data_IF_271830072993
#
_entry.id   IF_271830072993
#
_cell.length_a   1.000
_cell.length_b   1.000
_cell.length_c   1.000
_cell.angle_alpha   90.00
_cell.angle_beta   90.00
_cell.angle_gamma   90.00
#
_symmetry.space_group_name_H-M   'P 1'
#
loop_
_entity.id
_entity.type
_entity.pdbx_description
1 polymer ?
#
# COMPACT_ATOMS: atom_id res chain seq x y z
N UNK A 1 14.37 16.57 23.66
CA UNK A 1 13.75 15.53 23.19
C UNK A 1 13.52 15.59 21.69
N UNK A 2 14.10 15.23 20.56
CA UNK A 2 14.35 15.77 19.11
C UNK A 2 12.53 15.35 18.74
N UNK A 3 11.78 16.74 18.43
CA UNK A 3 10.55 16.45 17.63
C UNK A 3 10.64 15.50 16.18
N UNK A 4 10.64 14.30 16.15
CA UNK A 4 10.57 13.81 15.18
C UNK A 4 10.02 14.46 13.83
N UNK A 5 10.49 14.89 13.20
CA UNK A 5 9.72 15.33 11.83
C UNK A 5 8.93 14.60 11.40
N UNK A 6 7.52 14.58 11.05
CA UNK A 6 7.05 13.69 9.97
C UNK A 6 7.73 13.17 8.94
N UNK A 7 8.12 11.92 9.06
CA UNK A 7 8.89 11.24 7.86
C UNK A 7 7.99 10.86 6.79
N UNK A 8 8.09 11.85 5.39
CA UNK A 8 7.93 11.92 4.48
C UNK A 8 8.39 10.72 3.28
N UNK A 9 8.11 10.41 2.70
CA UNK A 9 7.90 8.74 1.50
C UNK A 9 7.12 9.29 0.57
N UNK A 10 8.49 9.14 -0.41
CA UNK A 10 7.65 8.68 -1.92
C UNK A 10 7.43 6.85 -2.27
N UNK A 11 6.62 6.76 -3.08
CA UNK A 11 6.33 5.56 -3.69
C UNK A 11 5.47 5.32 -4.71
N UNK A 12 5.65 4.80 -5.70
CA UNK A 12 4.33 3.95 -6.44
C UNK A 12 3.00 3.51 -5.62
N UNK A 13 1.68 3.69 -6.00
CA UNK A 13 1.14 2.97 -4.68
C UNK A 13 0.91 1.47 -4.90
N UNK A 14 1.17 0.65 -3.80
CA UNK A 14 1.14 -0.36 -3.97
C UNK A 14 -0.20 -1.21 -4.33
N UNK A 15 -1.74 -0.25 -3.72
CA UNK A 15 -3.14 -0.54 -4.15
C UNK A 15 -4.01 0.78 -4.14
N UNK A 16 -4.65 0.30 -4.91
CA UNK A 16 -6.29 0.96 -5.07
C UNK A 16 -6.86 1.96 -4.21
N UNK A 17 -6.42 1.94 -2.84
CA UNK A 17 -7.31 1.30 -1.45
C UNK A 17 -7.09 2.76 -0.69
N UNK A 18 -6.07 3.30 -0.92
CA UNK A 18 -5.73 4.78 -0.26
C UNK A 18 -6.12 6.09 -0.97
N UNK A 19 -7.06 6.77 0.11
CA UNK A 19 -7.55 7.80 -0.39
C UNK A 19 -6.81 8.97 0.09
N UNK A 20 -6.84 9.99 -0.88
CA UNK A 20 -5.79 10.96 -0.55
C UNK A 20 -6.01 11.93 0.42
N UNK A 21 -5.63 12.66 1.39
CA UNK A 21 -5.69 13.74 2.61
C UNK A 21 -5.62 14.94 1.87
N UNK A 22 -5.39 15.49 0.84
CA UNK A 22 -6.16 16.70 0.33
C UNK A 22 -7.51 17.21 0.50
N UNK A 23 -8.42 18.16 1.22
CA UNK A 23 -9.53 18.37 1.37
C UNK A 23 -10.53 17.94 0.38
N UNK A 24 -10.52 18.32 -1.11
CA UNK A 24 -11.18 18.26 -2.30
C UNK A 24 -11.50 16.94 -1.96
N UNK A 25 -10.22 16.45 -2.59
CA UNK A 25 -10.09 14.60 -2.67
C UNK A 25 -10.77 13.67 -2.17
N UNK A 26 -10.68 13.90 -0.60
CA UNK A 26 -11.13 13.35 0.53
C UNK A 26 -12.40 13.36 0.59
N UNK A 27 -13.27 14.69 0.29
CA UNK A 27 -14.28 15.09 0.21
C UNK A 27 -15.31 13.84 -0.90
N UNK A 28 -14.57 14.01 -1.85
CA UNK A 28 -15.28 13.46 -3.07
C UNK A 28 -15.10 11.70 -3.01
N UNK A 29 -14.29 11.69 -2.08
CA UNK A 29 -13.90 9.93 -1.43
C UNK A 29 -12.68 9.82 -2.75
N UNK A 30 -11.91 10.49 -3.66
CA UNK A 30 -11.05 9.94 -4.57
C UNK A 30 -10.12 9.16 -3.97
N UNK A 31 -9.95 7.80 -4.81
CA UNK A 31 -8.75 7.14 -4.35
C UNK A 31 -7.30 7.35 -5.55
N UNK A 32 -6.54 7.13 -4.39
CA UNK A 32 -5.13 7.18 -5.35
C UNK A 32 -4.71 5.53 -6.24
N UNK A 33 -4.64 5.72 -7.48
CA UNK A 33 -4.60 4.43 -8.14
C UNK A 33 -3.81 3.51 -7.92
N UNK A 34 -3.46 2.35 -8.22
CA UNK A 34 -2.75 1.30 -7.91
C UNK A 34 -2.19 1.42 -8.92
N UNK A 35 -0.22 2.16 -8.72
CA UNK A 35 0.62 2.27 -9.47
C UNK A 35 0.94 3.66 -9.52
N UNK A 36 -0.04 4.52 -9.01
CA UNK A 36 0.42 6.03 -9.10
C UNK A 36 1.08 6.73 -8.14
N UNK A 37 1.96 7.61 -8.83
CA UNK A 37 3.32 8.11 -7.85
C UNK A 37 2.82 9.05 -6.87
N UNK A 38 3.14 8.85 -5.25
CA UNK A 38 2.37 9.15 -4.15
C UNK A 38 3.05 9.62 -3.20
N UNK A 39 2.73 10.85 -2.32
CA UNK A 39 3.67 11.37 -0.86
C UNK A 39 3.08 10.39 0.17
N UNK A 40 3.75 10.26 1.05
CA UNK A 40 3.33 9.77 2.65
C UNK A 40 3.60 10.39 3.56
N UNK A 41 2.85 10.98 4.36
CA UNK A 41 3.40 11.99 5.74
C UNK A 41 3.38 10.70 7.18
N UNK A 42 4.29 10.07 7.10
CA UNK A 42 4.24 9.75 8.44
C UNK A 42 3.96 10.66 9.84
N UNK A 43 2.92 10.42 10.83
CA UNK A 43 2.61 11.07 11.56
C UNK A 43 1.90 10.14 12.55
N UNK A 44 2.12 10.57 14.08
CA UNK A 44 0.74 10.09 15.02
C UNK A 44 -1.09 10.20 15.24
N UNK A 45 -1.52 9.37 14.86
CA UNK A 45 -2.67 9.16 15.05
C UNK A 45 -2.91 9.65 16.70
N UNK A 46 -3.40 10.61 17.30
CA UNK A 46 -3.51 10.89 18.87
C UNK A 46 -4.79 9.95 19.33
N UNK A 47 -6.00 9.98 18.48
CA UNK A 47 -6.98 9.49 19.09
C UNK A 47 -7.09 7.98 19.17
N UNK A 48 -6.10 7.26 18.45
CA UNK A 48 -6.10 5.88 18.49
C UNK A 48 -4.13 5.34 19.16
N UNK A 49 -3.63 6.55 19.45
CA UNK A 49 -2.03 6.44 19.95
C UNK A 49 -1.44 5.55 18.61
N UNK A 50 -1.74 5.74 17.93
CA UNK A 50 -0.47 5.02 16.50
C UNK A 50 -0.43 5.69 15.99
N UNK A 51 0.69 5.41 15.24
CA UNK A 51 1.72 6.33 13.98
C UNK A 51 0.87 5.61 12.29
N UNK A 52 0.26 6.69 11.60
CA UNK A 52 -0.53 6.08 10.44
C UNK A 52 0.18 7.08 9.28
N UNK A 53 0.38 6.53 8.12
CA UNK A 53 0.76 7.10 6.94
C UNK A 53 -0.74 8.12 6.21
N UNK A 54 -0.24 8.84 6.27
CA UNK A 54 -1.28 9.85 5.24
C UNK A 54 -1.03 10.11 4.32
N UNK A 55 -1.56 8.88 2.88
CA UNK A 55 -1.34 9.54 1.60
C UNK A 55 -2.16 10.65 0.91
N UNK A 56 -0.87 10.92 -0.32
CA UNK A 56 -1.91 12.16 -0.83
C UNK A 56 -1.08 11.34 -2.30
N UNK A 57 -2.23 12.29 -3.41
CA UNK A 57 -1.70 11.69 -4.96
C UNK A 57 -0.36 12.54 -4.68
N UNK A 58 0.80 13.11 -5.93
CA UNK A 58 1.99 13.68 -6.21
C UNK A 58 1.29 15.02 -6.65
N UNK A 59 0.17 15.41 -7.36
CA UNK A 59 -0.21 16.72 -7.86
C UNK A 59 -1.13 17.47 -6.94
N UNK A 60 -1.53 16.79 -5.32
CA UNK A 60 -1.81 16.88 -4.00
C UNK A 60 -1.40 17.50 -3.39
N UNK A 61 0.34 17.62 -3.32
CA UNK A 61 1.17 17.73 -2.61
C UNK A 61 1.14 19.04 -2.67
N UNK A 62 1.14 19.70 -1.06
CA UNK A 62 1.19 21.74 -1.36
C UNK A 62 2.54 21.66 -1.09
N UNK A 63 3.35 22.97 -1.61
CA UNK A 63 5.04 23.36 -1.49
C UNK A 63 5.29 23.17 -0.05
N UNK A 64 4.96 23.48 1.06
CA UNK A 64 4.93 22.74 2.84
C UNK A 64 5.93 21.40 2.75
N UNK A 65 4.89 20.66 1.69
CA UNK A 65 5.19 19.18 1.61
C UNK A 65 6.67 18.96 1.59
N UNK A 66 6.89 19.26 -0.34
CA UNK A 66 7.90 19.53 -0.83
C UNK A 66 8.84 20.17 -0.18
N UNK A 67 8.99 21.36 0.32
CA UNK A 67 9.93 21.52 0.89
C UNK A 67 10.34 20.89 2.42
N UNK A 68 9.83 20.03 3.44
CA UNK A 68 10.07 19.29 4.12
C UNK A 68 10.25 18.16 4.13
N UNK A 69 10.26 17.74 2.57
CA UNK A 69 10.90 16.37 1.28
C UNK A 69 12.33 16.85 1.54
N UNK A 70 12.72 18.03 0.71
CA UNK A 70 14.20 18.94 -0.04
C UNK A 70 14.56 18.61 1.89
N UNK A 71 14.35 19.45 2.85
CA UNK A 71 15.00 19.43 4.32
C UNK A 71 15.42 18.07 4.33
N UNK A 72 14.48 17.07 4.42
CA UNK A 72 15.19 15.42 4.58
C UNK A 72 15.69 14.80 3.73
N UNK A 73 16.04 15.46 2.54
CA UNK A 73 16.83 15.04 1.30
C UNK A 73 17.68 15.72 1.37
N UNK A 74 18.30 16.74 1.87
CA UNK A 74 19.63 17.80 2.04
C UNK A 74 19.78 18.48 0.69
N UNK A 75 18.47 18.78 0.46
CA UNK A 75 18.40 19.36 -1.24
C UNK A 75 19.06 18.36 -2.42
N UNK A 76 19.43 17.21 -2.20
CA UNK A 76 19.59 16.40 -2.84
C UNK A 76 18.61 15.17 -3.60
N UNK A 77 17.62 15.61 -4.92
CA UNK A 77 16.69 14.92 -4.50
C UNK A 77 16.82 13.37 -4.67
N UNK A 78 17.93 12.38 -4.99
CA UNK A 78 18.33 11.41 -4.93
C UNK A 78 18.13 10.64 -2.99
N UNK A 79 18.42 11.31 -2.39
CA UNK A 79 18.42 11.51 -0.72
C UNK A 79 16.25 11.46 -0.24
N UNK A 80 15.78 11.63 -1.54
CA UNK A 80 14.48 11.77 -0.92
C UNK A 80 13.96 10.05 -0.48
N UNK A 81 13.29 9.62 0.39
CA UNK A 81 13.01 8.77 0.62
C UNK A 81 12.15 7.83 -0.11
N UNK A 82 12.47 6.44 -0.52
CA UNK A 82 11.85 5.95 -1.13
C UNK A 82 12.31 6.33 -3.33
N UNK A 83 12.84 7.46 -3.34
CA UNK A 83 13.33 7.91 -4.77
C UNK A 83 13.83 6.84 -5.33
N UNK A 84 15.02 6.09 -5.02
CA UNK A 84 15.22 4.77 -6.48
C UNK A 84 14.75 4.39 -6.29
N UNK A 85 13.71 3.82 -5.67
CA UNK A 85 12.60 2.95 -6.19
C UNK A 85 11.15 3.27 -7.26
N UNK A 86 11.33 4.36 -7.50
CA UNK A 86 10.07 5.39 -8.33
C UNK A 86 11.01 5.07 -9.80
N UNK A 87 9.96 4.72 -10.78
CA UNK A 87 10.04 5.30 -12.17
C UNK A 87 10.88 6.39 -12.48
N UNK A 88 11.95 6.12 -13.86
CA UNK A 88 12.91 6.81 -14.22
C UNK A 88 11.77 8.46 -14.45
N UNK A 89 10.47 8.26 -14.94
CA UNK A 89 9.87 9.37 -14.92
C UNK A 89 9.19 10.19 -13.77
N UNK A 90 9.25 9.58 -12.91
CA UNK A 90 8.44 9.82 -11.89
C UNK A 90 10.05 10.70 -11.01
N UNK A 91 10.86 9.91 -10.79
CA UNK A 91 12.40 10.49 -10.43
C UNK A 91 12.55 11.90 -11.48
N UNK A 92 12.38 12.12 -12.72
CA UNK A 92 12.39 13.26 -13.03
C UNK A 92 11.17 14.02 -12.93
N UNK A 93 10.30 14.06 -12.48
CA UNK A 93 8.89 14.88 -12.01
C UNK A 93 9.23 14.93 -10.50
N UNK A 94 9.87 14.09 -9.80
CA UNK A 94 10.33 14.51 -7.94
C UNK A 94 11.63 15.62 -8.45
N UNK A 95 12.72 15.57 -9.03
CA UNK A 95 13.93 16.24 -9.53
C UNK A 95 13.42 17.96 -9.75
N UNK A 96 12.64 17.62 -10.77
CA UNK A 96 12.13 19.06 -11.07
C UNK A 96 10.91 19.76 -10.31
N UNK A 97 10.31 19.15 -9.52
CA UNK A 97 9.51 19.44 -7.83
C UNK A 97 10.49 19.88 -7.46
N UNK A 98 11.32 19.77 -7.06
CA UNK A 98 12.46 19.96 -6.12
C UNK A 98 13.07 21.28 -6.36
N UNK A 99 13.65 21.65 -7.93
CA UNK A 99 14.18 22.55 -8.36
C UNK A 99 12.86 23.84 -8.20
N UNK A 100 11.59 23.49 -8.91
CA UNK A 100 10.58 24.25 -8.82
C UNK A 100 10.02 25.03 -7.29
N UNK A 101 10.75 24.05 -6.52
CA UNK A 101 9.49 23.80 -5.13
C UNK A 101 8.54 23.77 -4.62
N UNK A 102 7.82 23.15 -5.93
CA UNK A 102 6.27 22.68 -5.95
C UNK A 102 6.11 21.89 -7.31
N UNK A 103 4.90 21.24 -7.08
CA UNK A 103 4.93 20.06 -8.19
C UNK A 103 4.45 21.31 -9.40
N UNK A 104 4.90 21.08 -10.18
CA UNK A 104 4.63 21.46 -11.73
C UNK A 104 3.46 20.86 -12.98
N UNK A 105 4.07 20.16 -13.24
CA UNK A 105 3.00 18.89 -13.87
C UNK A 105 1.88 18.26 -12.89
N UNK A 106 0.45 18.93 -13.36
CA UNK A 106 -0.52 18.78 -12.24
C UNK A 106 -1.42 17.36 -12.98
N UNK A 107 -1.01 17.06 -13.94
CA UNK A 107 -1.84 16.05 -15.31
C UNK A 107 -0.69 14.74 -14.90
N UNK A 108 0.20 15.10 -14.32
CA UNK A 108 1.39 13.90 -14.26
C UNK A 108 0.79 12.86 -12.79
N UNK A 109 0.14 11.39 -13.30
CA UNK A 109 0.18 10.72 -12.23
C UNK A 109 0.66 9.32 -12.27
N UNK A 110 1.49 9.10 -13.08
CA UNK A 110 2.11 7.97 -13.43
C UNK A 110 1.79 6.72 -12.67
N UNK A 111 0.57 6.08 -13.58
CA UNK A 111 -0.36 5.17 -13.34
C UNK A 111 0.78 4.06 -13.72
N UNK A 112 1.48 3.48 -12.97
CA UNK A 112 2.22 2.42 -13.40
C UNK A 112 2.04 0.89 -12.88
N UNK A 113 0.88 0.18 -13.31
CA UNK A 113 0.22 -1.25 -12.23
C UNK A 113 1.41 -2.07 -12.45
N UNK A 114 2.44 -2.02 -13.45
CA UNK A 114 3.62 -2.77 -13.57
C UNK A 114 4.57 -2.47 -12.78
N UNK A 115 4.75 -1.39 -12.41
CA UNK A 115 5.79 -1.00 -11.51
C UNK A 115 5.73 -0.89 -10.08
N UNK A 116 4.22 -1.10 -9.44
CA UNK A 116 3.31 -1.23 -8.25
C UNK A 116 4.81 -2.57 -7.70
N UNK A 117 5.07 -2.05 -6.08
CA UNK A 117 5.67 -2.97 -5.46
C UNK A 117 4.38 -3.51 -4.68
N UNK A 118 3.60 -4.47 -5.60
CA UNK A 118 2.63 -5.62 -5.36
C UNK A 118 3.90 -6.65 -4.79
N UNK A 119 4.63 -6.63 -3.48
CA UNK A 119 5.39 -7.40 -2.71
C UNK A 119 6.24 -8.29 -4.01
N UNK A 120 6.65 -8.05 -5.50
CA UNK A 120 6.66 -8.73 -6.22
C UNK A 120 8.26 -8.97 -6.22
N UNK A 121 8.61 -9.89 -5.94
CA UNK A 121 10.47 -10.41 -6.78
C UNK A 121 11.21 -9.36 -6.74
N UNK A 122 12.03 -8.46 -5.63
CA UNK A 122 13.24 -7.96 -5.49
C UNK A 122 13.85 -9.13 -5.57
N UNK A 123 15.50 -8.34 -6.49
CA UNK A 123 16.29 -9.46 -6.64
C UNK A 123 17.03 -9.24 -5.53
N UNK A 124 18.32 -9.81 -5.29
CA UNK A 124 19.58 -9.75 -4.25
C UNK A 124 19.28 -8.31 -3.77
N UNK A 125 18.49 -8.47 -1.93
CA UNK A 125 18.82 -7.25 -0.99
C UNK A 125 20.32 -7.39 -0.59
N UNK A 126 20.64 -5.99 -1.73
CA UNK A 126 22.01 -5.85 -1.66
C UNK A 126 21.98 -4.64 0.01
N UNK A 127 21.78 -4.41 0.27
CA UNK A 127 21.22 -3.40 1.37
C UNK A 127 21.30 -3.98 2.80
N UNK A 128 21.74 -4.94 3.17
CA UNK A 128 20.86 -5.90 4.38
C UNK A 128 21.93 -5.66 5.16
N UNK A 129 21.02 -5.27 6.55
CA UNK A 129 21.41 -4.87 7.84
C UNK A 129 22.08 -6.48 8.58
N UNK A 130 21.50 -7.32 8.22
CA UNK A 130 21.18 -8.80 9.16
C UNK A 130 20.68 -9.59 8.22
N UNK A 131 21.01 -10.91 8.48
CA UNK A 131 20.61 -12.07 8.09
C UNK A 131 19.97 -12.92 9.58
N UNK A 132 19.46 -13.85 9.12
CA UNK A 132 18.91 -14.98 10.36
C UNK A 132 18.05 -16.16 9.41
N UNK A 133 18.32 -17.07 9.83
CA UNK A 133 17.72 -18.39 9.48
C UNK A 133 16.76 -18.96 10.76
N UNK A 134 15.47 -19.48 10.27
CA UNK A 134 14.36 -19.76 11.25
C UNK A 134 13.21 -20.86 10.90
N UNK A 135 12.91 -21.53 11.33
CA UNK A 135 11.38 -21.92 10.75
C UNK A 135 10.32 -21.09 11.01
N UNK A 136 9.93 -21.10 9.53
CA UNK A 136 8.94 -20.06 9.90
C UNK A 136 7.55 -20.17 11.24
N UNK A 137 7.31 -19.55 12.09
CA UNK A 137 6.37 -19.34 12.80
C UNK A 137 5.07 -19.33 12.35
N UNK A 138 4.81 -18.85 11.58
CA UNK A 138 3.30 -18.48 10.57
C UNK A 138 3.14 -18.60 9.18
N UNK A 139 2.33 -19.06 8.60
CA UNK A 139 2.54 -18.94 7.21
C UNK A 139 1.89 -18.04 6.74
N UNK A 140 2.00 -16.67 6.81
CA UNK A 140 1.24 -15.88 5.88
C UNK A 140 3.00 -14.36 5.47
N UNK A 141 4.26 -15.09 5.89
CA UNK A 141 5.11 -14.59 4.84
C UNK A 141 5.16 -15.36 3.54
N UNK A 142 5.31 -14.05 2.74
CA UNK A 142 5.54 -14.37 1.24
C UNK A 142 6.43 -14.49 1.10
N UNK A 143 7.38 -15.24 -0.27
CA UNK A 143 8.88 -15.55 -0.38
C UNK A 143 9.26 -14.03 -1.46
N UNK A 144 10.09 -13.59 -1.34
CA UNK A 144 10.46 -12.26 -1.63
C UNK A 144 11.89 -12.82 -3.08
N UNK A 145 11.97 -14.40 -3.09
CA UNK A 145 12.57 -14.51 -4.53
C UNK A 145 11.63 -14.26 -6.07
N UNK A 146 12.79 -13.60 -6.84
CA UNK A 146 12.23 -13.45 -7.71
C UNK A 146 11.80 -14.70 -8.70
N UNK A 147 11.80 -15.41 -8.52
CA UNK A 147 11.57 -17.22 -9.19
C UNK A 147 9.93 -17.67 -8.80
N UNK A 148 9.62 -17.34 -7.15
CA UNK A 148 8.58 -17.40 -6.78
C UNK A 148 7.44 -16.64 -5.86
N UNK A 149 6.71 -16.96 -5.81
CA UNK A 149 5.34 -16.18 -5.26
C UNK A 149 4.68 -16.80 -4.32
N UNK A 150 4.91 -17.93 -4.36
CA UNK A 150 4.42 -18.59 -2.84
C UNK A 150 4.47 -18.16 -1.51
N UNK A 151 3.77 -18.80 -0.56
CA UNK A 151 4.22 -18.63 0.78
C UNK A 151 4.84 -19.24 1.89
N UNK A 152 5.22 -18.41 2.32
CA UNK A 152 6.41 -19.93 3.34
C UNK A 152 5.41 -20.35 4.19
N UNK A 153 5.21 -21.58 4.10
CA UNK A 153 4.33 -22.20 5.46
C UNK A 153 4.58 -22.16 6.58
N UNK A 154 3.79 -22.49 7.49
CA UNK A 154 4.85 -22.70 8.89
C UNK A 154 5.50 -23.92 9.31
N UNK A 155 6.69 -23.70 9.67
CA UNK A 155 7.65 -24.97 10.10
C UNK A 155 8.74 -25.35 9.03
N UNK A 156 8.52 -24.47 8.16
CA UNK A 156 9.11 -24.22 7.00
C UNK A 156 10.49 -23.68 6.78
N UNK A 157 11.66 -24.12 6.48
CA UNK A 157 12.71 -23.35 6.61
C UNK A 157 13.19 -22.21 5.17
N UNK A 158 13.15 -20.88 6.48
CA UNK A 158 13.37 -19.89 5.81
C UNK A 158 14.75 -18.74 6.02
N UNK A 159 14.84 -18.01 5.33
CA UNK A 159 16.18 -16.99 5.22
C UNK A 159 15.51 -15.38 5.71
N UNK A 160 15.75 -15.30 6.50
CA UNK A 160 15.62 -13.79 7.05
C UNK A 160 16.17 -12.71 6.60
N UNK A 161 16.19 -11.50 5.63
CA UNK A 161 17.02 -10.62 5.30
C UNK A 161 16.63 -9.39 6.01
N UNK A 162 17.42 -8.60 7.05
CA UNK A 162 17.16 -8.02 7.21
C UNK A 162 17.24 -6.28 6.78
N UNK A 163 16.40 -5.25 6.69
CA UNK A 163 16.75 -3.95 5.77
C UNK A 163 16.28 -2.74 6.88
N UNK A 164 17.23 -2.23 6.83
CA UNK A 164 17.02 -1.00 7.84
C UNK A 164 16.35 -0.05 7.00
N UNK A 165 15.16 0.58 7.53
CA UNK A 165 14.41 2.02 6.88
C UNK A 165 14.51 3.54 7.16
N UNK A 166 15.22 3.37 8.37
CA UNK A 166 15.22 4.36 8.95
C UNK A 166 17.27 4.77 9.70
N UNK A 167 17.27 3.49 9.89
CA UNK A 167 18.35 3.32 10.88
C UNK A 167 17.91 2.68 12.20
N UNK A 168 16.93 3.26 12.38
CA UNK A 168 16.34 2.22 13.81
C UNK A 168 15.73 1.50 14.03
N UNK A 169 14.84 1.46 12.50
CA UNK A 169 13.67 0.17 12.39
C UNK A 169 14.28 -0.59 11.22
N UNK A 170 14.21 -1.88 11.79
CA UNK A 170 14.32 -3.09 10.41
C UNK A 170 13.43 -3.77 10.26
N UNK A 171 13.29 -3.49 8.81
CA UNK A 171 12.05 -4.40 8.35
C UNK A 171 12.70 -6.07 7.69
N UNK A 172 12.29 -7.15 8.03
CA UNK A 172 12.44 -8.27 7.53
C UNK A 172 11.71 -8.85 6.56
N UNK A 173 12.15 -9.24 5.33
CA UNK A 173 12.25 -9.84 3.90
C UNK A 173 12.37 -11.16 4.29
N UNK A 174 11.67 -11.97 3.81
CA UNK A 174 11.98 -13.70 3.73
C UNK A 174 11.83 -14.65 2.62
N UNK A 175 12.56 -15.11 2.29
CA UNK A 175 12.82 -16.28 1.29
C UNK A 175 12.50 -17.61 1.76
N UNK A 176 12.19 -18.42 0.52
CA UNK A 176 12.03 -20.24 1.69
C UNK A 176 13.99 -20.07 0.90
N UNK A 177 14.27 -20.85 1.69
CA UNK A 177 15.14 -21.65 2.10
C UNK A 177 15.81 -22.21 0.19
N UNK A 178 14.83 -22.74 -0.49
CA UNK A 178 14.92 -23.63 -2.09
C UNK A 178 15.19 -22.26 -2.31
N UNK A 179 14.82 -20.96 -2.64
CA UNK A 179 14.58 -19.57 -3.14
C UNK A 179 15.81 -18.86 -3.03
N UNK A 180 16.66 -19.31 -2.33
CA UNK A 180 17.64 -18.29 -2.08
C UNK A 180 18.82 -18.57 -3.62
N UNK A 181 19.39 -17.26 -3.52
CA UNK A 181 20.09 -17.02 -4.85
C UNK A 181 21.53 -17.12 -4.45
N UNK A 182 22.54 -17.81 -5.33
CA UNK A 182 24.09 -17.81 -5.09
C UNK A 182 24.27 -16.67 -4.22
N UNK A 183 24.33 -15.26 -4.74
CA UNK A 183 24.37 -14.07 -3.43
C UNK A 183 24.30 -14.27 -2.39
N UNK A 184 22.51 -14.53 -2.20
CA UNK A 184 21.93 -14.46 -0.71
C UNK A 184 23.08 -15.75 0.17
N UNK A 185 23.49 -16.96 -0.32
CA UNK A 185 24.32 -17.99 0.33
C UNK A 185 25.46 -17.41 0.35
N UNK A 186 26.22 -16.62 -0.33
CA UNK A 186 26.95 -16.24 -0.15
C UNK A 186 27.67 -15.07 1.65
N UNK A 187 26.41 -14.47 1.43
CA UNK A 187 26.09 -13.47 2.82
C UNK A 187 25.96 -14.47 3.82
N UNK A 188 25.36 -15.73 3.53
CA UNK A 188 24.88 -16.57 5.18
C UNK A 188 25.99 -16.35 5.32
N UNK A 189 27.07 -17.15 4.51
CA UNK A 189 28.58 -18.19 4.84
C UNK A 189 29.29 -16.98 5.62
N UNK A 190 28.97 -15.62 4.69
CA UNK A 190 30.16 -14.74 5.45
C UNK A 190 29.74 -14.18 6.91
N UNK A 191 28.12 -14.23 7.02
CA UNK A 191 27.58 -14.22 8.73
C UNK A 191 27.82 -15.51 9.59
N UNK A 192 28.18 -16.49 8.90
CA UNK A 192 28.45 -17.35 10.00
C UNK A 192 29.48 -17.49 10.31
N UNK A 193 30.69 -17.38 9.44
CA UNK A 193 32.37 -17.02 9.77
C UNK A 193 32.57 -15.83 10.51
N UNK A 194 31.60 -14.99 10.27
CA UNK A 194 31.56 -13.46 11.86
C UNK A 194 30.44 -13.51 13.01
N UNK A 195 29.87 -15.48 12.84
CA UNK A 195 29.23 -15.49 14.00
C UNK A 195 27.93 -14.22 14.68
N UNK A 196 27.70 -13.73 13.29
CA UNK A 196 26.27 -12.32 13.08
C UNK A 196 25.25 -13.27 12.43
N UNK A 197 25.18 -13.97 11.94
CA UNK A 197 23.83 -15.14 12.13
C UNK A 197 22.91 -15.52 12.76
N UNK A 198 21.81 -14.86 13.54
CA UNK A 198 21.03 -15.08 14.24
C UNK A 198 20.09 -16.40 13.74
N UNK A 199 19.80 -16.70 14.80
CA UNK A 199 18.86 -17.93 14.87
C UNK A 199 19.20 -19.41 14.75
N UNK A 200 20.35 -19.52 13.85
CA UNK A 200 21.08 -20.94 13.68
C UNK A 200 21.33 -21.84 15.04
N UNK A 201 21.28 -21.41 16.12
CA UNK A 201 22.06 -22.52 17.47
C UNK A 201 20.28 -22.60 17.70
N UNK A 202 19.37 -22.10 17.55
CA UNK A 202 17.85 -22.31 18.06
C UNK A 202 16.70 -23.37 16.77
N UNK A 203 17.87 -23.91 15.57
CA UNK A 203 17.48 -25.02 14.97
C UNK A 203 17.52 -26.09 15.72
N UNK A 204 16.42 -27.28 14.84
CA UNK A 204 17.19 -28.84 15.41
C UNK A 204 18.32 -29.03 14.35
N UNK A 205 19.20 -29.94 14.95
CA UNK A 205 20.49 -30.48 14.13
C UNK A 205 20.46 -30.98 12.87
N UNK A 206 19.25 -31.78 12.30
CA UNK A 206 18.70 -31.48 10.90
C UNK A 206 18.90 -30.08 9.99
N UNK A 207 18.19 -29.18 10.71
CA UNK A 207 18.10 -27.99 9.20
C UNK A 207 20.00 -27.52 9.35
N UNK A 208 20.36 -27.39 10.56
CA UNK A 208 21.69 -26.77 10.86
C UNK A 208 22.60 -27.55 9.90
N UNK A 209 22.67 -29.41 10.04
CA UNK A 209 22.93 -29.87 8.84
C UNK A 209 22.70 -28.91 7.99
N UNK A 210 21.59 -29.07 6.87
CA UNK A 210 21.34 -28.91 5.48
C UNK A 210 21.50 -27.48 5.19
N UNK A 211 21.89 -26.63 6.56
CA UNK A 211 22.35 -25.03 5.33
C UNK A 211 24.04 -25.38 5.56
N UNK A 212 24.33 -26.16 6.60
CA UNK A 212 26.08 -26.00 6.52
C UNK A 212 26.84 -26.87 5.28
N UNK A 213 25.71 -27.89 4.91
CA UNK A 213 26.15 -28.62 3.24
C UNK A 213 25.68 -28.04 2.27
N UNK A 214 24.71 -27.53 2.53
CA UNK A 214 24.11 -26.17 1.29
C UNK A 214 25.39 -24.89 0.73
N UNK A 215 26.36 -24.90 1.95
CA UNK A 215 27.13 -23.86 2.18
C UNK A 215 28.27 -24.23 1.35
N UNK A 216 28.52 -25.55 2.02
CA UNK A 216 30.13 -26.55 1.61
C UNK A 216 29.61 -26.77 0.04
N UNK A 217 28.62 -27.10 -0.57
CA UNK A 217 28.20 -27.86 -2.17
C UNK A 217 27.92 -26.36 -2.76
N UNK A 218 28.19 -25.08 -1.81
CA UNK A 218 27.60 -23.92 -3.01
C UNK A 218 26.20 -23.91 -3.71
N UNK A 219 25.59 -24.95 -3.41
CA UNK A 219 24.03 -25.25 -3.54
C UNK A 219 23.06 -25.13 -2.39
N UNK A 220 21.76 -24.62 -2.82
CA UNK A 220 20.29 -24.78 -2.12
C UNK A 220 20.34 -26.24 -2.14
N UNK A 221 20.11 -26.64 -0.87
CA UNK A 221 19.60 -28.26 -0.54
C UNK A 221 18.21 -28.10 -0.32
N UNK A 222 17.73 -28.74 -0.94
CA UNK A 222 16.13 -29.17 -0.66
C UNK A 222 16.17 -29.58 1.38
N UNK A 223 15.50 -28.44 1.65
CA UNK A 223 15.26 -29.26 3.50
C UNK A 223 13.95 -29.69 3.77
N UNK A 224 13.99 -30.85 4.24
CA UNK A 224 12.84 -31.75 4.99
C UNK A 224 11.62 -31.00 4.99
N UNK A 225 10.86 -31.92 4.56
CA UNK A 225 9.35 -31.19 4.09
C UNK A 225 8.98 -30.99 5.60
N UNK A 226 8.43 -29.64 5.82
CA UNK A 226 7.30 -29.40 7.20
C UNK A 226 6.74 -30.66 8.10
N UNK A 227 6.87 -30.66 9.16
CA UNK A 227 5.88 -31.97 9.63
C UNK A 227 4.34 -31.06 9.23
N UNK A 228 3.42 -32.36 8.58
CA UNK A 228 1.89 -31.66 9.04
C UNK A 228 1.54 -30.67 9.49
N UNK A 229 0.77 -30.01 8.96
CA UNK A 229 -0.06 -29.10 10.35
C UNK A 229 -0.72 -29.88 11.09
N UNK A 230 -0.61 -29.68 12.27
CA UNK A 230 -1.10 -30.54 13.39
C UNK A 230 -2.48 -29.72 13.19
N UNK A 231 -3.09 -30.30 12.76
CA UNK A 231 -5.04 -29.64 12.79
C UNK A 231 -5.48 -29.09 14.94
N UNK A 232 -4.85 -27.81 14.93
CA UNK A 232 -5.46 -27.35 16.00
C UNK A 232 -6.93 -27.51 16.22
N UNK A 233 -7.42 -28.05 17.26
CA UNK A 233 -9.08 -28.04 17.79
C UNK A 233 -9.51 -26.88 17.40
N UNK A 234 -10.49 -26.64 16.99
CA UNK A 234 -11.02 -25.50 16.87
C UNK A 234 -11.84 -25.24 18.26
N UNK A 235 -11.19 -24.59 19.25
CA UNK A 235 -12.27 -24.16 20.22
C UNK A 235 -13.22 -23.63 19.96
N UNK A 236 -14.42 -24.50 20.15
CA UNK A 236 -15.74 -23.65 20.02
C UNK A 236 -15.94 -21.94 20.37
N UNK A 237 -16.41 -21.41 19.79
CA UNK A 237 -16.66 -19.92 19.67
C UNK A 237 -17.90 -19.88 20.48
N UNK A 238 -17.52 -19.92 21.56
CA UNK A 238 -19.16 -19.06 23.00
C UNK A 238 -19.93 -17.82 22.27
N UNK A 239 -20.43 -18.71 21.38
CA UNK A 239 -21.97 -17.77 21.09
C UNK A 239 -22.55 -16.95 21.84
N UNK A 240 -22.12 -15.87 21.96
CA UNK A 240 -23.37 -14.93 22.81
C UNK A 240 -24.37 -15.50 22.75
N UNK A 241 -25.56 -16.03 23.14
CA UNK A 241 -27.09 -16.32 23.44
C UNK A 241 -27.45 -14.73 23.87
N UNK A 242 -28.18 -13.96 22.44
CA UNK A 242 -28.69 -13.16 22.57
C UNK A 242 -30.41 -13.47 22.80
N UNK A 243 -30.81 -13.24 23.95
CA UNK A 243 -31.91 -13.69 24.50
C UNK A 243 -32.71 -12.45 24.16
N UNK A 244 -33.49 -12.35 23.35
CA UNK A 244 -34.81 -11.42 23.33
C UNK A 244 -35.48 -11.83 24.60
N UNK A 245 -36.09 -11.57 25.47
CA UNK A 245 -37.11 -11.36 26.91
C UNK A 245 -37.76 -9.82 26.52
N UNK A 246 -39.26 -10.49 26.69
CA UNK A 246 -40.09 -9.32 26.00
C UNK A 246 -40.63 -8.34 27.49
N UNK A 247 -41.23 -7.47 26.84
CA UNK A 247 -41.86 -6.89 28.25
C UNK A 247 -42.46 -7.07 29.81
N UNK A 248 -42.10 -6.88 30.15
CA UNK A 248 -43.35 -6.62 31.01
C UNK A 248 -42.85 -4.83 32.16
N UNK A 249 -43.20 -3.69 32.53
CA UNK A 249 -42.80 -2.75 32.91
C UNK A 249 -42.92 -2.74 34.78
N UNK A 250 -42.08 -1.93 35.10
CA UNK A 250 -42.15 -1.27 36.37
C UNK A 250 -41.48 -0.55 36.64
N UNK A 251 -42.13 0.91 37.14
CA UNK A 251 -41.24 1.90 37.61
C UNK A 251 -40.53 1.89 38.94
N UNK A 252 -39.33 2.57 39.00
CA UNK A 252 -38.98 3.90 39.82
C UNK A 252 -37.63 4.39 39.83
N UNK A 253 -37.66 5.44 39.84
CA UNK A 253 -36.36 6.50 39.73
C UNK A 253 -34.99 6.33 39.84
N UNK A 254 -34.48 7.49 38.75
CA UNK A 254 -32.82 8.49 38.62
C UNK A 254 -32.25 7.68 37.95
N UNK A 255 -31.49 9.05 37.43
CA UNK A 255 -30.02 9.48 36.89
C UNK A 255 -29.69 8.59 35.15
N UNK A 256 -29.07 10.37 34.27
CA UNK A 256 -28.10 10.59 33.95
C UNK A 256 -28.07 9.70 32.19
N UNK A 257 -28.68 10.59 31.42
CA UNK A 257 -28.38 10.54 29.97
C UNK A 257 -27.18 11.20 29.25
N UNK A 258 -26.52 10.14 29.24
CA UNK A 258 -25.40 10.46 27.94
C UNK A 258 -25.65 9.55 26.71
N UNK A 259 -26.11 10.48 25.55
CA UNK A 259 -26.52 9.57 24.37
C UNK A 259 -25.04 9.12 23.39
N UNK A 260 -24.90 8.12 23.93
CA UNK A 260 -24.09 7.25 22.93
C UNK A 260 -24.97 6.25 21.50
N UNK A 261 -24.88 6.88 20.39
CA UNK A 261 -25.73 6.14 19.00
C UNK A 261 -25.33 4.44 19.01
N UNK A 262 -25.83 3.90 18.28
CA UNK A 262 -25.87 2.64 17.45
C UNK A 262 -25.03 2.35 16.64
N UNK A 263 -24.41 0.80 16.56
CA UNK A 263 -22.92 0.51 16.13
C UNK A 263 -24.18 0.01 14.60
N UNK A 264 -23.60 0.40 12.77
CA UNK A 264 -24.05 -0.01 11.69
C UNK A 264 -23.59 -1.63 11.34
N UNK A 265 -24.30 -2.41 11.23
CA UNK A 265 -24.29 -3.70 10.65
C UNK A 265 -23.37 -3.84 9.07
N UNK A 266 -22.49 -4.70 9.29
CA UNK A 266 -21.70 -5.30 8.04
C UNK A 266 -22.46 -6.15 6.91
N UNK A 267 -22.58 -5.67 5.74
CA UNK A 267 -23.39 -6.46 5.11
C UNK A 267 -22.18 -7.38 3.79
N UNK A 268 -22.80 -8.45 3.68
CA UNK A 268 -21.80 -9.63 2.99
C UNK A 268 -22.28 -9.03 1.71
N UNK A 269 -20.69 -9.96 0.95
CA UNK A 269 -21.15 -10.05 -0.35
C UNK A 269 -21.93 -11.12 -1.18
N UNK A 270 -22.67 -10.89 -1.76
CA UNK A 270 -23.43 -12.38 -2.92
C UNK A 270 -22.01 -12.78 -3.82
N UNK A 271 -22.35 -13.46 -4.00
CA UNK A 271 -21.76 -14.20 -5.39
C UNK A 271 -22.63 -14.45 -6.47
N UNK A 272 -22.22 -13.79 -8.02
CA UNK A 272 -23.38 -13.87 -9.13
C UNK A 272 -22.54 -15.24 -9.98
N UNK A 273 -23.45 -16.11 -10.22
CA UNK A 273 -23.36 -17.67 -11.08
C UNK A 273 -23.58 -16.57 -12.29
N UNK A 274 -22.79 -17.39 -13.21
CA UNK A 274 -23.27 -17.65 -14.55
C UNK A 274 -22.41 -18.37 -15.41
N UNK A 275 -23.40 -19.05 -16.06
CA UNK A 275 -23.01 -20.21 -17.04
C UNK A 275 -22.11 -20.21 -17.77
N UNK A 276 -21.46 -21.23 -18.37
CA UNK A 276 -20.64 -21.58 -19.68
C UNK A 276 -21.74 -22.05 -20.86
N UNK A 277 -21.88 -22.24 -22.12
CA UNK A 277 -21.24 -23.49 -22.55
C UNK A 277 -20.25 -22.73 -23.94
N UNK A 278 -19.22 -24.22 -24.16
CA UNK A 278 -18.71 -24.36 -25.42
C UNK A 278 -17.98 -23.78 -26.75
N UNK A 279 -17.23 -23.86 -27.12
CA UNK A 279 -15.79 -23.97 -27.92
C UNK A 279 -16.47 -24.49 -29.03
N UNK A 280 -16.07 -24.59 -30.65
CA UNK A 280 -15.02 -24.79 -31.20
C UNK A 280 -14.19 -24.14 -32.12
N UNK A 281 -12.96 -24.60 -32.26
CA UNK A 281 -11.63 -24.00 -32.93
C UNK A 281 -12.12 -23.55 -34.56
N UNK A 282 -11.25 -22.81 -35.11
CA UNK A 282 -10.31 -22.54 -36.41
C UNK A 282 -10.94 -21.38 -36.87
N UNK A 283 -9.30 -20.93 -37.51
CA UNK A 283 -8.50 -20.16 -38.78
C UNK A 283 -8.96 -18.49 -38.63
N UNK A 284 -8.11 -17.77 -39.53
CA UNK A 284 -7.81 -16.87 -40.29
C UNK A 284 -8.05 -15.36 -39.62
N UNK A 285 -7.38 -14.16 -39.97
CA UNK A 285 -8.31 -13.01 -39.76
C UNK A 285 -8.70 -12.34 -41.24
N UNK A 286 -9.33 -11.47 -40.93
CA UNK A 286 -9.21 -10.21 -42.04
C UNK A 286 -9.82 -8.85 -41.82
N UNK A 287 -8.59 -8.08 -41.87
CA UNK A 287 -8.82 -6.47 -42.70
C UNK A 287 -9.53 -5.71 -41.71
N UNK A 288 -9.00 -4.08 -41.73
CA UNK A 288 -9.76 -2.97 -41.54
C UNK A 288 -10.88 -2.95 -42.53
N UNK A 289 -12.28 -2.49 -41.69
CA UNK A 289 -12.37 -1.01 -41.91
C UNK A 289 -13.45 -0.34 -40.89
N UNK A 290 -13.25 1.24 -41.58
CA UNK A 290 -13.77 2.39 -40.92
C UNK A 290 -15.34 1.99 -40.31
N UNK A 291 -15.80 2.73 -39.09
CA UNK A 291 -16.40 3.17 -38.70
C UNK A 291 -16.35 4.35 -37.87
N UNK A 292 -17.46 5.45 -39.01
CA UNK A 292 -18.08 6.65 -38.96
C UNK A 292 -18.73 7.22 -37.70
N UNK A 293 -18.11 7.76 -37.07
CA UNK A 293 -19.16 8.78 -35.98
C UNK A 293 -20.23 8.81 -36.11
N UNK A 294 -21.38 8.35 -35.72
CA UNK A 294 -22.68 8.74 -35.72
C UNK A 294 -23.05 9.70 -34.20
N UNK A 295 -22.67 10.98 -34.52
CA UNK A 295 -23.11 11.93 -33.44
C UNK A 295 -24.68 11.14 -33.31
N UNK A 296 -25.01 11.14 -32.03
CA UNK A 296 -26.73 11.61 -31.25
C UNK A 296 -26.31 12.16 -30.40
N UNK A 297 -27.18 13.28 -31.05
CA UNK A 297 -27.58 14.63 -30.19
C UNK A 297 -28.22 14.14 -28.51
N UNK A 298 -27.88 14.56 -27.42
CA UNK A 298 -28.33 14.33 -26.69
C UNK A 298 -28.54 15.90 -26.22
N UNK A 299 -29.86 16.17 -26.72
CA UNK A 299 -30.25 17.61 -25.29
C UNK A 299 -29.90 17.44 -24.06
N UNK A 300 -29.22 18.47 -23.79
CA UNK A 300 -28.32 18.63 -22.76
C UNK A 300 -29.27 19.43 -21.59
N UNK A 301 -29.68 18.94 -20.87
CA UNK A 301 -30.95 19.50 -19.87
C UNK A 301 -29.83 20.05 -18.66
N UNK A 302 -29.51 20.95 -19.05
CA UNK A 302 -29.03 22.11 -18.22
C UNK A 302 -29.19 21.73 -16.70
N UNK A 303 -28.18 21.63 -15.79
CA UNK A 303 -27.85 21.67 -14.39
C UNK A 303 -28.81 22.73 -14.03
N UNK A 304 -29.44 22.51 -12.82
CA UNK A 304 -30.32 23.50 -12.42
C UNK A 304 -29.64 24.46 -11.53
N UNK A 305 -28.43 24.15 -10.73
CA UNK A 305 -27.35 24.22 -9.99
C UNK A 305 -26.44 25.31 -11.20
N UNK A 306 -26.49 25.08 -12.33
CA UNK A 306 -25.74 26.10 -13.54
C UNK A 306 -26.48 27.29 -13.72
N UNK A 307 -27.64 26.98 -13.73
CA UNK A 307 -28.70 27.94 -13.59
C UNK A 307 -28.53 29.05 -12.95
N UNK A 308 -28.84 28.95 -11.89
CA UNK A 308 -28.18 29.57 -10.70
C UNK A 308 -26.94 30.20 -10.09
N UNK A 309 -25.62 29.57 -10.82
CA UNK A 309 -24.45 30.47 -11.16
C UNK A 309 -24.48 31.63 -11.79
N UNK A 310 -25.48 31.18 -13.37
CA UNK A 310 -25.23 32.21 -14.08
C UNK A 310 -26.03 33.49 -13.99
N UNK A 311 -27.39 33.13 -13.04
CA UNK A 311 -27.94 34.01 -12.54
C UNK A 311 -27.48 35.21 -11.12
N UNK A 312 -26.61 34.46 -10.46
CA UNK A 312 -26.20 35.15 -9.57
C UNK A 312 -25.02 35.75 -10.13
N UNK A 313 -24.26 34.93 -11.41
CA UNK A 313 -23.17 36.21 -12.13
C UNK A 313 -23.64 37.45 -12.39
N UNK A 314 -24.65 37.29 -13.35
CA UNK A 314 -25.46 38.66 -14.05
C UNK A 314 -25.70 39.71 -12.97
N UNK A 315 -26.87 39.20 -11.93
CA UNK A 315 -26.95 39.95 -10.53
C UNK A 315 -25.99 41.04 -10.01
N UNK A 316 -24.46 40.23 -9.98
CA UNK A 316 -23.26 40.75 -9.46
C UNK A 316 -22.34 41.84 -10.65
N UNK A 317 -23.27 41.24 -12.03
CA UNK A 317 -22.50 42.43 -13.10
C UNK A 317 -23.65 44.08 -13.26
N UNK A 318 -24.61 43.43 -12.69
CA UNK A 318 -25.71 44.46 -13.07
C UNK A 318 -25.72 45.54 -11.89
N UNK A 319 -25.01 45.10 -10.74
CA UNK A 319 -24.96 45.72 -9.56
C UNK A 319 -23.42 46.49 -9.63
N UNK A 320 -22.77 46.04 -10.02
CA UNK A 320 -21.30 46.94 -10.80
C UNK A 320 -21.24 47.70 -11.28
N UNK A 321 -22.62 47.52 -12.44
CA UNK A 321 -22.58 48.87 -13.45
C UNK A 321 -23.50 49.70 -12.92
N UNK A 322 -24.45 49.31 -12.02
CA UNK A 322 -24.87 50.65 -11.21
C UNK A 322 -24.21 51.04 -10.25
N UNK A 323 -23.31 50.65 -9.52
CA UNK A 323 -22.21 51.50 -8.49
C UNK A 323 -21.80 52.51 -9.26
N UNK A 324 -20.98 51.98 -10.28
CA UNK A 324 -19.89 52.73 -11.74
C UNK A 324 -20.86 53.76 -11.82
N UNK A 325 -22.15 53.69 -11.92
CA UNK A 325 -23.47 54.95 -12.70
C UNK A 325 -23.43 56.32 -11.76
N UNK A 326 -23.56 56.13 -10.57
CA UNK A 326 -23.50 56.46 -9.25
C UNK A 326 -22.84 57.75 -8.46
N UNK A 327 -21.18 57.50 -9.13
CA UNK A 327 -20.11 57.93 -9.20
C UNK A 327 -20.09 59.23 -10.04
N UNK A 328 -20.81 59.15 -10.99
CA UNK A 328 -20.43 60.43 -12.38
C UNK A 328 -21.41 61.32 -12.38
#
# INVERSE_FOLDING_TARGET
MEESMPVLRLEHSANGLAGCQRAACKREGVKILKGELRVGKYQLFEQENKYITLWRHWKCTPPTQIKGLKTIAGDVPENAPGFVQLSPESQEQVRATFEAERVTDMGFTDVRPDLVTASKSFGDITEATGYKVELASTGRAGCRSPICSEKILKGELRLGIATSWDGEHDTWSYKHWKCISPYDLNSVKENIENDKLFGLFDLKDEYTAVIQESIKQGKVLEPPAPPPPTPKAKKPRKRKFSGTDDFVAKDDENDNISLKSPPKKKRTRAKKVVDSPLKPELSGPPEEEHIIAKALVREEEEDPAVKRIMALAEGMRAEAARVRNQDT
#
